data_IF_581999311730
#
_entry.id   IF_581999311730
#
_cell.length_a   1.000
_cell.length_b   1.000
_cell.length_c   1.000
_cell.angle_alpha   90.00
_cell.angle_beta   90.00
_cell.angle_gamma   90.00
#
_symmetry.space_group_name_H-M   'P 1'
#
loop_
_entity.id
_entity.type
_entity.pdbx_description
1 polymer ?
#
# COMPACT_ATOMS: atom_id res chain seq x y z
N UNK A 1 -15.63 21.44 -15.36
CA UNK A 1 -14.68 22.02 -14.58
C UNK A 1 -13.46 21.29 -14.46
N UNK A 2 -12.49 21.27 -14.79
CA UNK A 2 -11.60 20.35 -13.80
C UNK A 2 -11.06 20.81 -12.16
N UNK A 3 -11.57 20.16 -11.55
CA UNK A 3 -11.13 20.14 -10.12
C UNK A 3 -9.40 19.42 -10.35
N UNK A 4 -8.62 20.55 -9.85
CA UNK A 4 -7.51 19.72 -9.24
C UNK A 4 -7.53 19.10 -8.19
N UNK A 5 -8.11 17.86 -8.22
CA UNK A 5 -8.17 16.98 -6.86
C UNK A 5 -6.38 16.61 -6.96
N UNK A 6 -6.18 17.31 -5.84
CA UNK A 6 -4.69 17.06 -5.25
C UNK A 6 -4.67 15.11 -4.78
N UNK A 7 -4.57 14.61 -5.39
CA UNK A 7 -4.34 12.84 -5.39
C UNK A 7 -2.95 12.55 -4.33
N UNK A 8 -3.51 11.39 -3.23
CA UNK A 8 -2.58 11.61 -2.20
C UNK A 8 -1.89 9.96 -2.54
N UNK A 9 -1.02 10.20 -3.14
CA UNK A 9 -0.36 8.63 -3.55
C UNK A 9 0.58 8.07 -2.72
N UNK A 10 -0.18 6.09 -2.48
CA UNK A 10 1.35 5.84 -1.82
C UNK A 10 2.41 4.84 -2.86
N UNK A 11 2.97 4.48 -2.42
CA UNK A 11 4.30 3.17 -3.35
C UNK A 11 4.14 2.45 -1.97
N UNK A 12 2.98 1.25 -2.31
CA UNK A 12 3.63 -0.16 -1.64
C UNK A 12 4.90 -1.19 -1.84
N UNK A 13 5.69 -1.23 -1.66
CA UNK A 13 6.51 -2.06 -1.99
C UNK A 13 6.32 -3.67 -1.17
N UNK A 14 6.23 -4.69 -2.21
CA UNK A 14 5.93 -6.11 -1.32
C UNK A 14 6.81 -7.32 -1.91
N UNK A 15 7.91 -7.82 -1.19
CA UNK A 15 8.87 -8.51 -2.05
C UNK A 15 9.28 -8.44 -3.38
N UNK A 16 9.36 -6.84 -3.54
CA UNK A 16 10.37 -6.57 -5.03
C UNK A 16 8.97 -6.35 -6.02
N UNK A 17 8.35 -6.37 -5.84
CA UNK A 17 6.94 -6.22 -6.32
C UNK A 17 5.92 -4.11 -6.17
N UNK A 18 6.01 -3.63 -7.15
CA UNK A 18 5.44 -2.10 -6.50
C UNK A 18 4.12 -1.63 -6.96
N UNK A 19 3.64 -1.16 -6.13
CA UNK A 19 2.13 -0.99 -6.73
C UNK A 19 1.91 0.25 -6.03
N UNK A 20 1.52 1.37 -6.93
CA UNK A 20 0.33 2.65 -6.63
C UNK A 20 -0.36 2.86 -6.19
N UNK A 21 -0.74 3.08 -5.19
CA UNK A 21 -2.37 3.11 -4.39
C UNK A 21 -2.71 4.75 -3.96
N UNK A 22 -3.58 5.00 -4.71
CA UNK A 22 -4.64 6.37 -4.15
C UNK A 22 -5.31 6.52 -2.63
N UNK A 23 -5.26 7.58 -1.97
CA UNK A 23 -6.00 7.68 -0.79
C UNK A 23 -7.32 8.58 -1.36
N UNK A 24 -8.64 8.19 -0.51
CA UNK A 24 -9.73 8.91 -0.79
C UNK A 24 -10.04 10.32 -0.04
N UNK A 25 -8.64 10.12 0.81
CA UNK A 25 -8.76 11.40 1.64
C UNK A 25 -6.87 11.75 1.61
N UNK A 26 -6.92 12.64 2.37
CA UNK A 26 -5.68 13.61 2.84
C UNK A 26 -4.88 12.64 3.74
N UNK A 27 -3.47 11.88 3.57
CA UNK A 27 -2.57 11.40 3.95
C UNK A 27 -2.72 12.52 5.26
N UNK A 28 -2.81 12.70 6.72
CA UNK A 28 -2.22 13.35 7.65
C UNK A 28 -1.02 12.72 8.10
N UNK A 29 0.03 13.24 8.96
CA UNK A 29 0.96 12.83 9.67
C UNK A 29 0.68 11.60 10.35
N UNK A 30 -0.01 11.25 11.19
CA UNK A 30 -0.35 10.32 12.39
C UNK A 30 -1.36 9.30 11.01
N UNK A 31 -1.68 9.52 9.79
CA UNK A 31 -2.59 8.52 8.71
C UNK A 31 -1.28 7.61 8.42
N UNK A 32 -0.43 8.19 7.97
CA UNK A 32 1.15 7.89 7.70
C UNK A 32 1.43 6.74 8.30
N UNK A 33 2.28 7.83 9.99
CA UNK A 33 2.47 7.02 10.64
C UNK A 33 1.69 5.55 11.12
N UNK A 34 0.31 5.38 11.12
CA UNK A 34 -0.31 4.22 11.08
C UNK A 34 -0.31 3.49 9.93
N UNK A 35 -0.03 3.77 8.58
CA UNK A 35 0.10 2.74 7.84
C UNK A 35 1.35 2.37 7.41
N UNK A 36 2.45 3.21 7.75
CA UNK A 36 3.35 2.68 8.04
C UNK A 36 3.68 1.19 9.35
N UNK A 37 3.03 1.87 10.22
CA UNK A 37 3.34 0.65 11.47
C UNK A 37 2.21 -0.77 10.85
N UNK A 38 1.44 -0.85 9.40
CA UNK A 38 0.76 -1.46 9.33
C UNK A 38 1.70 -2.57 8.66
N UNK A 39 2.85 -1.91 7.34
CA UNK A 39 3.46 -3.02 7.17
C UNK A 39 4.75 -2.93 7.50
N UNK A 40 5.42 -2.37 9.24
CA UNK A 40 6.02 -3.25 10.03
C UNK A 40 5.67 -4.22 10.59
N UNK A 41 4.09 -4.50 10.99
CA UNK A 41 4.11 -5.82 11.88
C UNK A 41 3.59 -6.75 11.07
N UNK A 42 2.97 -6.40 9.69
CA UNK A 42 2.83 -7.39 8.70
C UNK A 42 3.75 -8.85 8.92
N UNK A 43 4.62 -8.67 9.03
CA UNK A 43 6.11 -9.68 9.40
C UNK A 43 6.27 -10.08 10.69
N UNK A 44 5.33 -9.49 11.67
CA UNK A 44 5.60 -9.90 13.21
C UNK A 44 5.35 -11.31 13.20
N UNK A 45 6.15 -11.83 14.06
CA UNK A 45 5.63 -13.36 14.35
C UNK A 45 4.20 -13.07 15.38
N UNK A 46 4.03 -12.10 16.35
CA UNK A 46 2.83 -11.72 16.80
C UNK A 46 1.54 -11.34 15.76
N UNK A 47 1.37 -11.13 14.48
CA UNK A 47 0.60 -10.92 13.89
C UNK A 47 -0.33 -12.37 13.65
N UNK A 48 -1.96 -12.36 12.97
CA UNK A 48 -2.30 -13.22 13.09
C UNK A 48 -2.16 -13.57 11.42
N UNK A 49 -1.58 -13.44 10.40
CA UNK A 49 -1.36 -13.51 9.06
C UNK A 49 -0.16 -13.57 8.81
N UNK A 50 1.12 -13.97 10.53
CA UNK A 50 2.65 -14.11 10.32
C UNK A 50 2.74 -15.28 9.14
N UNK A 51 2.01 -16.51 9.33
CA UNK A 51 2.20 -17.52 9.10
C UNK A 51 1.63 -18.09 7.67
N UNK A 52 0.28 -17.30 7.56
CA UNK A 52 0.18 -17.09 5.83
C UNK A 52 0.45 -16.05 4.86
N UNK A 53 1.09 -15.40 5.27
CA UNK A 53 1.67 -14.12 4.61
C UNK A 53 2.97 -14.26 3.76
N UNK A 54 3.51 -15.81 4.37
CA UNK A 54 5.11 -16.02 3.34
C UNK A 54 4.74 -16.67 2.16
N UNK A 55 3.44 -17.72 1.98
CA UNK A 55 2.40 -18.46 1.02
C UNK A 55 2.13 -17.60 0.71
N UNK A 56 1.38 -16.15 1.01
CA UNK A 56 0.41 -15.25 -0.17
C UNK A 56 1.29 -14.63 -0.95
N UNK A 57 0.51 -14.39 -2.52
CA UNK A 57 1.50 -13.84 -3.74
C UNK A 57 1.30 -12.52 -2.85
N UNK A 58 2.58 -11.05 -3.72
CA UNK A 58 2.52 -9.97 -3.51
C UNK A 58 1.15 -9.45 -3.82
N UNK A 59 0.32 -9.86 -4.71
CA UNK A 59 -0.95 -9.54 -4.93
C UNK A 59 -1.89 -9.97 -3.72
N UNK A 60 -1.85 -11.03 -3.02
CA UNK A 60 -2.77 -11.37 -1.90
C UNK A 60 -2.54 -10.24 -0.57
N UNK A 61 -0.92 -10.26 -0.47
CA UNK A 61 -0.76 -9.37 0.63
C UNK A 61 -1.23 -8.03 0.32
N UNK A 62 -1.09 -7.31 -0.88
CA UNK A 62 -1.50 -6.03 -1.13
C UNK A 62 -2.60 -5.92 -0.96
N UNK A 63 -3.58 -7.08 -1.59
CA UNK A 63 -5.50 -6.55 -1.10
C UNK A 63 -5.59 -6.63 0.77
N UNK A 64 -4.76 -7.66 1.39
CA UNK A 64 -4.56 -7.55 2.89
C UNK A 64 -4.57 -6.12 2.84
N UNK A 65 -3.45 -5.47 2.93
CA UNK A 65 -2.97 -3.99 2.74
C UNK A 65 -4.12 -3.33 2.92
N UNK A 66 -5.01 -3.43 1.72
CA UNK A 66 -5.71 -2.57 1.13
C UNK A 66 -6.86 -2.60 2.41
N UNK A 67 -7.59 -3.65 3.10
CA UNK A 67 -8.10 -4.05 3.94
C UNK A 67 -7.66 -3.91 5.07
N UNK A 68 -6.58 -3.94 5.81
CA UNK A 68 -6.51 -3.72 6.73
C UNK A 68 -6.21 -1.78 6.85
N UNK A 69 -5.96 -1.74 5.59
CA UNK A 69 -5.73 0.28 5.91
C UNK A 69 -7.21 0.87 6.19
N UNK A 70 -8.21 0.09 5.40
CA UNK A 70 -9.36 0.37 5.43
C UNK A 70 -9.98 0.21 6.94
N UNK A 71 -9.65 -0.77 7.55
CA UNK A 71 -10.32 -1.18 8.76
C UNK A 71 -9.55 -0.58 10.31
N UNK A 72 -8.49 -0.18 10.29
CA UNK A 72 -7.59 0.30 11.04
C UNK A 72 -7.97 2.01 11.18
N UNK A 73 -7.14 2.40 9.78
CA UNK A 73 -6.80 3.84 9.32
C UNK A 73 -8.26 4.80 9.42
N UNK A 74 -9.17 3.91 8.46
CA UNK A 74 -10.87 4.33 8.53
C UNK A 74 -10.57 5.06 7.24
N UNK A 75 -9.57 4.95 6.11
CA UNK A 75 -9.97 5.60 4.68
C UNK A 75 -9.67 4.21 3.48
N UNK A 76 -10.01 4.81 2.55
CA UNK A 76 -9.80 3.90 1.23
C UNK A 76 -8.24 3.89 0.54
N UNK A 77 -7.49 2.96 0.00
CA UNK A 77 -6.67 3.45 -0.59
C UNK A 77 -7.09 2.13 -1.79
N UNK A 78 -6.58 2.93 -3.40
CA UNK A 78 -7.18 2.11 -4.08
C UNK A 78 -6.07 1.81 -5.10
N UNK A 79 -5.73 0.92 -5.79
CA UNK A 79 -4.72 0.42 -6.66
C UNK A 79 -4.60 1.23 -8.12
N UNK A 80 -3.83 1.76 -8.45
CA UNK A 80 -3.37 2.55 -9.64
C UNK A 80 -3.08 1.17 -10.59
N UNK A 81 -3.76 0.80 -12.17
CA UNK A 81 -2.78 0.58 -12.89
C UNK A 81 -1.41 0.95 -13.50
N UNK A 82 -0.30 0.61 -13.84
CA UNK A 82 0.49 0.93 -14.18
C UNK A 82 0.49 0.54 -15.73
N UNK A 83 0.27 1.28 -16.51
CA UNK A 83 0.12 1.06 -18.51
C UNK A 83 1.39 0.79 -18.66
N UNK A 84 2.95 1.31 -17.96
CA UNK A 84 3.58 1.83 -18.91
C UNK A 84 5.01 1.92 -17.84
N UNK A 85 6.10 0.92 -17.45
CA UNK A 85 7.36 0.74 -16.43
C UNK A 85 8.56 1.49 -17.42
N UNK A 86 9.43 2.32 -17.45
CA UNK A 86 10.55 2.22 -18.59
C UNK A 86 11.78 2.91 -17.56
N UNK A 87 12.72 2.27 -17.68
CA UNK A 87 14.29 2.55 -16.83
C UNK A 87 15.13 3.02 -17.86
N UNK A 88 16.13 3.79 -17.25
CA UNK A 88 17.57 4.05 -18.20
C UNK A 88 18.24 3.97 -17.16
N UNK A 89 19.03 2.76 -17.66
CA UNK A 89 20.49 2.14 -16.87
C UNK A 89 21.59 2.57 -17.59
N UNK A 90 22.79 2.91 -16.60
CA UNK A 90 24.14 3.14 -16.71
C UNK A 90 24.67 1.42 -16.98
N UNK A 91 25.66 1.40 -17.96
CA UNK A 91 25.79 0.04 -17.98
C UNK A 91 27.23 0.09 -16.88
#
# INVERSE_FOLDING_TARGET
MCENRKSYLIILNINGEQFILESDTELTRDKKNYIEAICETMYDESNEWYEDIYDMSPYDIAELFEKTVKDQVGITVTFKAIDLEVSILED
#
